data_IF_700564702146
#
_entry.id   IF_700564702146
#
_cell.length_a   1.000
_cell.length_b   1.000
_cell.length_c   1.000
_cell.angle_alpha   90.00
_cell.angle_beta   90.00
_cell.angle_gamma   90.00
#
_symmetry.space_group_name_H-M   'P 1'
#
loop_
_entity.id
_entity.type
_entity.pdbx_description
1 polymer ?
#
# COMPACT_ATOMS: atom_id res chain seq x y z
N UNK A 1 37.80 -18.15 -1.81
CA UNK A 1 37.35 -17.67 -0.61
C UNK A 1 35.82 -17.04 -1.19
N UNK A 2 34.87 -17.68 -0.91
CA UNK A 2 33.67 -17.29 -1.00
C UNK A 2 32.77 -16.58 0.02
N UNK A 3 33.30 -15.22 0.14
CA UNK A 3 32.65 -14.27 1.19
C UNK A 3 31.36 -14.02 0.82
N UNK A 4 30.26 -14.65 1.71
CA UNK A 4 28.73 -14.08 1.63
C UNK A 4 28.81 -12.55 1.78
N UNK A 5 28.33 -11.69 1.01
CA UNK A 5 28.50 -10.16 1.43
C UNK A 5 27.78 -10.05 2.10
N UNK A 6 26.59 -10.80 2.43
CA UNK A 6 25.52 -10.41 3.41
C UNK A 6 26.58 -10.56 5.28
N UNK A 7 27.35 -11.48 5.09
CA UNK A 7 28.22 -11.12 6.20
C UNK A 7 29.04 -9.89 6.55
N UNK A 8 29.36 -9.40 4.99
CA UNK A 8 30.63 -7.87 5.51
C UNK A 8 29.46 -7.15 5.70
N UNK A 9 28.60 -7.11 4.85
CA UNK A 9 27.27 -5.65 6.07
C UNK A 9 26.84 -5.59 7.23
N UNK A 10 26.65 -6.89 8.09
CA UNK A 10 26.43 -7.16 9.40
C UNK A 10 27.52 -7.68 10.09
N UNK A 11 29.02 -7.89 9.25
CA UNK A 11 29.74 -8.05 10.49
C UNK A 11 30.02 -6.62 11.34
N UNK A 12 29.62 -7.20 12.58
CA UNK A 12 30.00 -5.72 14.06
C UNK A 12 29.05 -4.90 14.14
N UNK A 13 27.26 -5.16 13.36
CA UNK A 13 26.41 -4.08 13.54
C UNK A 13 25.56 -4.81 14.64
N UNK A 14 25.46 -4.48 15.70
CA UNK A 14 24.08 -4.87 16.66
C UNK A 14 22.50 -4.87 16.70
N UNK A 15 22.12 -6.00 16.95
CA UNK A 15 20.74 -5.93 17.10
C UNK A 15 19.88 -4.53 17.69
N UNK A 16 19.15 -3.88 16.94
CA UNK A 16 18.39 -2.51 17.00
C UNK A 16 19.37 -1.51 16.55
N UNK A 17 20.69 -1.37 15.82
CA UNK A 17 21.34 -0.26 15.16
C UNK A 17 20.86 0.25 14.12
N UNK A 18 20.75 1.93 14.43
CA UNK A 18 19.91 2.50 13.42
C UNK A 18 20.83 2.14 11.92
N UNK A 19 19.72 2.54 11.00
CA UNK A 19 20.22 2.57 9.42
C UNK A 19 19.73 3.57 8.86
N UNK A 20 20.54 4.41 8.03
CA UNK A 20 19.68 4.86 6.78
C UNK A 20 18.43 4.81 6.02
N UNK A 21 17.39 5.03 6.19
CA UNK A 21 16.45 4.56 5.41
C UNK A 21 16.29 4.60 4.07
N UNK A 22 17.57 5.97 3.57
CA UNK A 22 17.60 5.88 2.11
C UNK A 22 17.93 4.42 1.53
N UNK A 23 18.89 3.92 2.38
CA UNK A 23 20.01 2.63 1.70
C UNK A 23 18.79 1.21 1.57
N UNK A 24 18.15 1.53 2.62
CA UNK A 24 16.84 0.59 2.82
C UNK A 24 15.94 0.98 1.96
N UNK A 25 15.68 1.83 1.62
CA UNK A 25 14.26 2.13 0.77
C UNK A 25 15.06 1.70 -1.31
N UNK A 26 16.36 2.34 -1.41
CA UNK A 26 17.02 2.33 -2.33
C UNK A 26 17.28 0.21 -2.57
N UNK A 27 17.56 -0.51 -1.87
CA UNK A 27 17.20 -2.01 -1.19
C UNK A 27 16.22 -2.62 -2.10
N UNK A 28 14.89 -1.87 -1.59
CA UNK A 28 13.24 -2.43 -1.85
C UNK A 28 13.19 -1.70 -3.35
N UNK A 29 13.70 -0.73 -4.00
CA UNK A 29 13.58 0.11 -5.43
C UNK A 29 14.21 -0.63 -6.17
N UNK A 30 15.24 -1.35 -5.85
CA UNK A 30 15.99 -2.57 -6.40
C UNK A 30 16.11 -3.73 -6.44
N UNK A 31 15.29 -4.21 -5.80
CA UNK A 31 15.29 -5.70 -5.39
C UNK A 31 15.06 -6.47 -6.86
N UNK A 32 15.70 -7.33 -6.73
CA UNK A 32 15.41 -8.34 -8.18
C UNK A 32 14.47 -9.40 -7.92
N UNK A 33 13.55 -9.76 -6.58
CA UNK A 33 12.80 -11.06 -6.82
C UNK A 33 11.79 -9.76 -6.33
N UNK A 34 10.49 -10.45 -6.85
CA UNK A 34 9.38 -10.44 -6.20
C UNK A 34 8.81 -10.38 -4.81
N UNK A 35 8.43 -9.46 -4.25
CA UNK A 35 7.52 -10.31 -2.48
C UNK A 35 6.22 -11.00 -3.01
N UNK A 36 6.55 -12.38 -2.84
CA UNK A 36 5.29 -12.82 -2.68
C UNK A 36 5.12 -13.01 -1.42
N UNK A 37 3.41 -11.89 -1.17
CA UNK A 37 3.25 -11.82 0.28
C UNK A 37 1.47 -12.43 0.73
N UNK A 38 1.21 -13.08 1.30
CA UNK A 38 0.02 -13.79 2.42
C UNK A 38 -0.22 -12.86 3.51
N UNK A 39 -2.11 -12.28 3.10
CA UNK A 39 -2.38 -11.40 4.06
C UNK A 39 -2.83 -12.64 5.04
N UNK A 40 -2.53 -12.46 6.14
CA UNK A 40 -3.03 -13.81 7.44
C UNK A 40 -3.59 -13.08 8.62
N UNK A 41 -4.82 -13.67 9.07
CA UNK A 41 -4.97 -13.00 10.55
C UNK A 41 -4.38 -14.02 11.69
N UNK A 42 -3.01 -13.26 12.07
CA UNK A 42 -2.04 -14.02 12.41
C UNK A 42 -2.40 -14.93 13.56
N UNK A 43 -3.56 -14.36 14.59
CA UNK A 43 -4.24 -15.29 15.40
C UNK A 43 -4.47 -17.05 15.18
N UNK A 44 -5.33 -16.41 14.41
CA UNK A 44 -5.88 -17.54 13.62
C UNK A 44 -5.16 -18.55 12.92
N UNK A 45 -4.27 -17.53 11.92
CA UNK A 45 -3.43 -18.58 11.24
C UNK A 45 -4.32 -18.74 9.85
N UNK A 46 -5.52 -17.94 9.81
CA UNK A 46 -6.33 -18.02 8.17
C UNK A 46 -5.92 -16.98 7.08
N UNK A 47 -5.55 -17.37 6.32
CA UNK A 47 -5.60 -16.78 4.90
C UNK A 47 -6.55 -15.72 4.62
N UNK A 48 -6.34 -14.71 4.84
CA UNK A 48 -6.77 -13.87 4.28
C UNK A 48 -7.19 -13.38 2.55
N UNK A 49 -5.82 -13.44 2.20
CA UNK A 49 -5.65 -12.94 1.02
C UNK A 49 -3.95 -13.00 0.31
N UNK A 50 -3.97 -12.58 -0.71
CA UNK A 50 -2.23 -12.86 -1.27
C UNK A 50 -1.79 -11.33 -2.22
N UNK A 51 -0.61 -11.17 -2.45
CA UNK A 51 -0.45 -10.34 -3.16
C UNK A 51 1.02 -10.19 -3.35
N UNK A 52 1.74 -10.26 -4.96
CA UNK A 52 2.82 -9.98 -5.23
C UNK A 52 3.54 -8.97 -5.56
N UNK A 53 4.22 -7.86 -4.48
CA UNK A 53 5.10 -6.95 -4.77
C UNK A 53 6.05 -6.83 -5.54
N UNK A 54 5.97 -6.15 -6.88
CA UNK A 54 7.14 -6.28 -7.46
C UNK A 54 7.83 -5.12 -8.30
N UNK A 55 8.61 -4.71 -7.67
CA UNK A 55 9.97 -3.56 -7.63
C UNK A 55 10.32 -3.55 -9.03
N UNK A 56 10.63 -2.61 -10.49
CA UNK A 56 11.08 -2.30 -11.11
C UNK A 56 11.91 -1.30 -11.79
N UNK A 57 12.89 -1.58 -12.15
CA UNK A 57 13.64 -0.28 -12.76
C UNK A 57 13.84 0.01 -13.92
N UNK A 58 13.06 1.01 -14.54
CA UNK A 58 12.91 1.50 -16.27
C UNK A 58 14.17 2.09 -16.45
N UNK A 59 14.72 1.94 -17.65
CA UNK A 59 15.94 2.31 -18.17
C UNK A 59 15.25 3.82 -18.87
N UNK A 60 15.86 4.77 -19.50
CA UNK A 60 15.92 5.79 -20.22
C UNK A 60 16.49 5.30 -21.51
N UNK A 61 15.85 4.75 -22.23
CA UNK A 61 16.15 4.78 -23.41
C UNK A 61 16.60 5.83 -24.88
N UNK A 62 16.36 7.03 -24.25
CA UNK A 62 16.24 8.45 -25.14
C UNK A 62 17.80 9.00 -25.29
N UNK A 63 18.69 8.66 -24.50
CA UNK A 63 19.79 8.53 -24.97
C UNK A 63 20.49 7.98 -25.65
N UNK A 64 20.22 7.34 -27.11
CA UNK A 64 21.38 7.53 -28.07
C UNK A 64 22.45 7.84 -28.47
N UNK A 65 23.58 6.93 -27.41
CA UNK A 65 24.81 6.15 -28.24
C UNK A 65 25.78 6.21 -26.80
N UNK A 66 26.17 5.31 -26.15
CA UNK A 66 27.25 4.23 -26.58
C UNK A 66 27.42 2.85 -25.96
N UNK A 67 28.36 2.47 -26.91
CA UNK A 67 28.71 0.91 -26.48
C UNK A 67 27.82 -0.06 -25.41
N UNK A 68 27.57 -1.13 -26.35
CA UNK A 68 26.77 -2.41 -25.72
C UNK A 68 27.54 -2.73 -24.50
N UNK A 69 26.72 -2.87 -23.41
CA UNK A 69 27.32 -2.67 -22.12
C UNK A 69 27.39 -1.51 -21.18
N UNK A 70 27.24 -0.67 -21.36
CA UNK A 70 27.01 0.77 -20.19
C UNK A 70 25.57 1.11 -19.86
N UNK A 71 25.39 0.96 -18.96
CA UNK A 71 24.53 1.12 -18.11
C UNK A 71 23.84 2.90 -18.09
N UNK A 72 23.48 3.37 -18.88
CA UNK A 72 23.64 5.08 -19.11
C UNK A 72 22.43 5.96 -18.19
N UNK A 73 21.67 5.22 -17.60
CA UNK A 73 20.99 6.05 -16.74
C UNK A 73 19.56 5.54 -16.35
N UNK A 74 19.12 5.41 -15.18
CA UNK A 74 17.74 5.51 -14.88
C UNK A 74 16.85 6.15 -14.46
N UNK A 75 15.95 5.32 -15.54
CA UNK A 75 14.31 7.04 -15.71
C UNK A 75 13.71 6.64 -14.91
N UNK A 76 13.11 5.63 -14.42
CA UNK A 76 12.04 5.54 -13.38
C UNK A 76 12.25 4.56 -12.32
N UNK A 77 11.54 4.27 -10.89
CA UNK A 77 11.34 3.03 -10.75
C UNK A 77 9.64 3.16 -10.44
N UNK A 78 9.31 1.95 -10.37
CA UNK A 78 8.18 1.06 -10.43
C UNK A 78 7.64 0.20 -9.49
N UNK A 79 6.33 0.57 -8.48
CA UNK A 79 6.12 -0.77 -7.37
C UNK A 79 4.65 -1.42 -8.01
N UNK A 80 4.75 -2.31 -8.28
CA UNK A 80 3.70 -2.82 -8.35
C UNK A 80 2.84 -4.43 -7.96
N UNK A 81 1.77 -4.11 -7.84
CA UNK A 81 0.74 -5.62 -7.34
C UNK A 81 -0.42 -5.41 -8.26
N UNK A 82 -0.06 -6.94 -9.09
CA UNK A 82 -0.60 -6.93 -10.52
C UNK A 82 -1.64 -8.09 -9.81
N UNK A 83 -2.94 -7.65 -9.87
CA UNK A 83 -3.80 -8.84 -8.92
C UNK A 83 -3.78 -9.32 -8.26
N UNK A 84 -3.50 -8.74 -7.34
CA UNK A 84 -3.82 -8.34 -5.66
C UNK A 84 -5.07 -9.30 -5.24
N UNK A 85 -5.37 -10.43 -4.16
CA UNK A 85 -6.65 -10.80 -4.10
C UNK A 85 -6.49 -10.68 -2.41
N UNK A 86 -7.96 -10.26 -2.19
CA UNK A 86 -8.43 -10.38 -0.65
C UNK A 86 -9.91 -11.50 -0.99
N UNK A 87 -9.64 -12.47 0.30
CA UNK A 87 -10.94 -13.31 -0.21
C UNK A 87 -12.19 -13.07 0.34
N UNK A 88 -13.03 -12.98 -0.54
CA UNK A 88 -14.44 -13.09 0.43
C UNK A 88 -14.86 -14.78 1.21
N UNK A 89 -16.37 -14.37 2.01
CA UNK A 89 -16.73 -15.95 2.09
C UNK A 89 -16.95 -16.99 0.61
N UNK A 90 -17.37 -16.02 -0.22
CA UNK A 90 -17.70 -16.57 -1.56
C UNK A 90 -16.11 -16.71 -2.92
N UNK A 91 -16.04 -17.14 -2.88
CA UNK A 91 -15.04 -17.08 -3.79
C UNK A 91 -14.59 -15.93 -4.99
N UNK A 92 -15.84 -16.19 -5.40
CA UNK A 92 -16.51 -15.75 -6.85
C UNK A 92 -16.72 -13.60 -6.43
N UNK A 93 -17.02 -13.62 -5.09
CA UNK A 93 -17.05 -12.03 -4.24
C UNK A 93 -15.81 -11.92 -4.07
N UNK A 94 -14.64 -12.32 -4.36
CA UNK A 94 -13.07 -11.89 -3.77
C UNK A 94 -13.36 -10.46 -4.50
N UNK A 95 -12.39 -9.51 -3.51
CA UNK A 95 -11.76 -8.32 -4.08
C UNK A 95 -10.39 -8.63 -4.49
N UNK A 96 -10.27 -8.35 -5.97
CA UNK A 96 -8.93 -8.27 -6.76
C UNK A 96 -8.62 -6.85 -6.75
N UNK A 97 -7.36 -6.51 -6.99
CA UNK A 97 -6.76 -5.52 -6.79
C UNK A 97 -5.46 -5.24 -7.35
N UNK A 98 -5.29 -4.06 -8.62
CA UNK A 98 -4.01 -3.59 -8.86
C UNK A 98 -3.34 -2.40 -8.42
N UNK A 99 -2.16 -2.34 -7.88
CA UNK A 99 -1.30 -1.03 -7.90
C UNK A 99 -0.13 -1.30 -8.42
N UNK A 100 -0.19 0.17 -8.86
CA UNK A 100 0.74 0.85 -9.19
C UNK A 100 1.65 2.39 -8.88
N UNK A 101 2.73 2.06 -8.83
CA UNK A 101 3.14 3.80 -8.15
C UNK A 101 4.66 3.94 -8.97
N UNK A 102 4.57 4.71 -9.36
CA UNK A 102 5.94 5.65 -10.31
C UNK A 102 6.55 6.29 -9.55
N UNK A 103 7.95 6.13 -9.23
CA UNK A 103 9.23 7.20 -8.83
C UNK A 103 10.20 7.87 -9.67
N UNK A 104 10.48 9.33 -9.38
CA UNK A 104 11.79 9.46 -10.03
C UNK A 104 12.66 8.67 -9.76
N UNK A 105 13.98 8.69 -10.55
CA UNK A 105 15.09 8.43 -10.21
C UNK A 105 15.47 8.95 -8.70
N UNK A 106 16.85 8.19 -8.38
CA UNK A 106 17.75 9.33 -7.21
C UNK A 106 18.30 10.54 -7.81
N UNK A 107 18.49 11.04 -6.65
CA UNK A 107 17.73 10.84 -5.74
C UNK A 107 16.65 11.12 -4.62
N UNK A 108 16.15 11.76 -5.78
CA UNK A 108 15.13 12.44 -5.28
C UNK A 108 13.45 11.56 -4.75
N UNK A 109 13.74 10.68 -5.96
CA UNK A 109 12.67 9.57 -5.31
C UNK A 109 10.98 9.88 -5.10
N UNK A 110 10.62 10.95 -5.77
CA UNK A 110 9.30 11.48 -5.33
C UNK A 110 8.26 10.66 -6.00
N UNK A 111 7.21 10.66 -5.85
CA UNK A 111 6.16 9.80 -6.74
C UNK A 111 5.98 10.74 -7.64
N UNK A 112 5.42 9.70 -8.67
CA UNK A 112 5.35 10.40 -10.24
C UNK A 112 4.16 10.68 -10.36
N UNK A 113 3.21 8.72 -10.28
CA UNK A 113 2.21 8.47 -10.41
C UNK A 113 1.77 7.21 -9.28
N UNK A 114 0.45 7.70 -9.41
CA UNK A 114 -0.44 6.62 -8.29
C UNK A 114 -1.39 5.97 -8.63
N UNK A 115 -1.66 4.71 -9.41
CA UNK A 115 -2.64 3.83 -9.84
C UNK A 115 -3.61 2.77 -8.68
N UNK A 116 -4.52 2.94 -8.54
CA UNK A 116 -5.27 1.46 -7.71
C UNK A 116 -6.35 1.17 -8.33
N UNK A 117 -6.47 0.35 -8.59
CA UNK A 117 -7.82 -0.57 -9.49
C UNK A 117 -8.33 -1.68 -8.20
N UNK A 118 -9.73 -1.57 -8.07
CA UNK A 118 -10.62 -2.15 -7.36
C UNK A 118 -11.65 -2.88 -8.14
N UNK A 119 -11.95 -4.15 -8.02
CA UNK A 119 -12.50 -5.38 -9.08
C UNK A 119 -13.39 -6.15 -7.61
N UNK A 120 -14.87 -6.02 -8.07
CA UNK A 120 -15.25 -7.04 -7.43
C UNK A 120 -16.54 -7.72 -8.02
N UNK A 121 -17.20 -9.15 -7.51
CA UNK A 121 -18.46 -9.36 -7.88
C UNK A 121 -19.38 -9.20 -6.75
N UNK A 122 -20.32 -8.98 -6.68
CA UNK A 122 -21.81 -8.94 -5.70
C UNK A 122 -22.87 -8.99 -6.30
N UNK A 123 -23.45 -10.18 -6.04
CA UNK A 123 -24.48 -10.71 -6.64
C UNK A 123 -25.17 -10.56 -8.22
N UNK A 124 -23.80 -11.51 -8.46
CA UNK A 124 -23.65 -11.20 -10.47
C UNK A 124 -23.31 -9.69 -10.81
N UNK A 125 -23.35 -8.98 -9.96
CA UNK A 125 -22.86 -7.59 -10.22
C UNK A 125 -21.54 -7.14 -10.57
N UNK A 126 -20.49 -6.93 -11.54
CA UNK A 126 -19.37 -6.47 -11.75
C UNK A 126 -18.87 -5.20 -11.11
N UNK A 127 -18.26 -4.99 -10.01
CA UNK A 127 -18.18 -3.39 -9.49
C UNK A 127 -16.48 -3.18 -9.71
N UNK A 128 -16.42 -2.13 -10.42
CA UNK A 128 -15.00 -2.02 -10.90
C UNK A 128 -14.68 -0.55 -10.18
N UNK A 129 -13.68 0.33 -9.06
CA UNK A 129 -13.03 1.61 -9.03
C UNK A 129 -11.87 1.36 -9.09
N UNK A 130 -11.51 2.85 -9.60
CA UNK A 130 -10.55 3.30 -9.84
C UNK A 130 -9.87 4.64 -9.21
N UNK A 131 -8.69 4.45 -8.54
CA UNK A 131 -8.09 5.78 -8.36
C UNK A 131 -6.79 6.01 -9.05
N UNK A 132 -6.90 7.25 -9.72
CA UNK A 132 -5.62 7.33 -10.75
C UNK A 132 -5.39 9.35 -10.48
N UNK A 133 -3.96 9.58 -9.87
CA UNK A 133 -3.39 10.41 -9.28
C UNK A 133 -1.60 10.60 -10.47
N UNK A 134 -1.93 12.02 -10.40
CA UNK A 134 -0.25 12.51 -11.01
C UNK A 134 0.40 13.46 -10.33
N UNK A 135 1.62 13.60 -10.08
CA UNK A 135 2.42 14.90 -9.19
C UNK A 135 2.15 16.05 -9.73
N UNK A 136 1.87 16.05 -11.53
CA UNK A 136 1.42 17.33 -12.66
C UNK A 136 0.17 17.91 -11.86
N UNK A 137 -0.74 16.74 -11.43
CA UNK A 137 -1.84 17.80 -11.30
C UNK A 137 -2.32 17.93 -9.95
N UNK A 138 -2.81 18.62 -9.42
CA UNK A 138 -3.69 19.20 -8.11
C UNK A 138 -4.93 18.62 -7.80
N UNK A 139 -5.35 16.97 -8.26
CA UNK A 139 -6.54 16.45 -8.25
C UNK A 139 -5.84 15.18 -8.03
N UNK A 140 -6.78 14.61 -7.55
CA UNK A 140 -7.29 12.78 -8.17
C UNK A 140 -8.90 12.31 -8.31
N UNK A 141 -8.38 11.71 -9.57
CA UNK A 141 -9.52 11.32 -10.67
C UNK A 141 -10.02 9.84 -9.67
N UNK A 142 -10.99 9.63 -9.55
CA UNK A 142 -12.16 8.67 -9.46
C UNK A 142 -13.04 8.05 -10.02
N UNK A 143 -12.80 6.77 -10.53
CA UNK A 143 -13.61 6.26 -11.09
C UNK A 143 -14.38 5.09 -10.98
N UNK A 144 -15.85 5.12 -11.02
CA UNK A 144 -16.66 3.98 -10.80
C UNK A 144 -17.36 3.13 -11.75
N UNK A 145 -17.60 2.23 -11.96
CA UNK A 145 -17.92 1.28 -13.19
C UNK A 145 -19.18 0.34 -12.68
N UNK A 146 -20.38 0.12 -12.59
CA UNK A 146 -20.88 -0.40 -12.76
C UNK A 146 -21.99 -1.56 -13.42
N UNK A 147 -21.51 -2.44 -14.14
CA UNK A 147 -22.18 -3.33 -15.23
C UNK A 147 -22.49 -2.17 -16.43
N UNK A 148 -21.27 -1.65 -16.59
CA UNK A 148 -20.50 -0.65 -17.88
C UNK A 148 -20.96 0.87 -17.64
N UNK A 149 -22.36 1.40 -16.69
CA UNK A 149 -21.99 2.35 -16.42
C UNK A 149 -20.90 2.77 -15.60
N UNK A 150 -20.08 4.10 -16.36
CA UNK A 150 -18.94 4.60 -15.65
C UNK A 150 -19.53 6.05 -15.32
N UNK A 151 -18.95 6.72 -14.45
CA UNK A 151 -18.75 7.51 -13.33
C UNK A 151 -17.43 8.08 -12.78
N UNK A 152 -17.17 9.37 -13.28
CA UNK A 152 -15.69 9.94 -12.72
C UNK A 152 -16.14 11.37 -12.40
N UNK A 153 -15.32 11.27 -11.08
CA UNK A 153 -15.35 12.66 -10.70
C UNK A 153 -13.78 13.05 -10.07
N UNK A 154 -12.99 14.25 -10.92
CA UNK A 154 -11.76 14.76 -9.97
C UNK A 154 -11.99 15.45 -8.68
N UNK A 155 -11.46 14.99 -7.86
CA UNK A 155 -11.25 15.53 -6.09
C UNK A 155 -10.11 16.02 -6.13
N UNK A 156 -9.25 17.92 -5.92
CA UNK A 156 -8.71 18.18 -5.63
C UNK A 156 -7.50 17.57 -4.60
N UNK A 157 -6.67 17.73 -4.27
CA UNK A 157 -5.96 16.89 -3.25
C UNK A 157 -6.09 17.51 -2.05
N UNK A 158 -6.52 19.03 -2.04
CA UNK A 158 -6.67 19.26 -0.41
C UNK A 158 -8.00 19.44 0.10
N UNK A 159 -8.73 18.43 -0.84
CA UNK A 159 -10.15 17.46 -0.50
C UNK A 159 -9.94 16.83 0.37
N UNK A 160 -8.88 15.84 -0.56
CA UNK A 160 -9.21 14.66 0.30
C UNK A 160 -8.73 14.36 1.69
N UNK A 161 -8.36 15.31 3.02
CA UNK A 161 -8.23 15.33 3.95
C UNK A 161 -9.23 15.85 4.75
N UNK A 162 -10.60 16.07 3.61
CA UNK A 162 -11.88 16.31 4.18
C UNK A 162 -13.48 15.67 4.04
N UNK A 163 -13.55 14.81 5.10
CA UNK A 163 -14.37 14.12 4.95
C UNK A 163 -15.78 14.18 4.20
N UNK A 164 -16.05 15.88 4.53
CA UNK A 164 -17.49 16.09 4.17
C UNK A 164 -17.72 16.46 2.44
N UNK A 165 -16.10 16.86 2.25
CA UNK A 165 -15.90 17.02 0.48
C UNK A 165 -15.95 15.61 0.04
N UNK A 166 -15.65 14.77 0.35
CA UNK A 166 -15.46 13.50 -0.19
C UNK A 166 -16.85 12.89 -0.92
N UNK A 167 -17.77 13.32 0.10
CA UNK A 167 -19.55 12.96 0.35
C UNK A 167 -19.70 13.26 -1.31
N UNK A 168 -19.22 14.57 -1.77
CA UNK A 168 -20.07 14.84 -2.80
C UNK A 168 -19.29 14.07 -3.77
N UNK A 169 -18.18 13.53 -4.11
CA UNK A 169 -17.82 12.71 -4.61
C UNK A 169 -18.37 11.49 -4.87
N UNK A 170 -18.95 10.94 -3.50
CA UNK A 170 -19.38 9.88 -3.55
C UNK A 170 -20.85 9.51 -4.20
N UNK A 171 -21.22 10.38 -3.96
CA UNK A 171 -22.75 10.79 -4.28
C UNK A 171 -22.69 10.67 -6.23
N UNK A 172 -21.96 11.65 -6.60
CA UNK A 172 -21.69 11.53 -8.20
C UNK A 172 -21.51 10.44 -8.49
N UNK A 173 -20.28 9.44 -7.94
CA UNK A 173 -20.03 8.31 -8.54
C UNK A 173 -21.39 7.07 -8.02
N UNK A 174 -21.87 7.12 -7.35
CA UNK A 174 -23.17 6.62 -7.40
C UNK A 174 -24.39 6.95 -8.22
N UNK A 175 -24.13 8.16 -9.72
CA UNK A 175 -25.22 8.46 -10.12
C UNK A 175 -25.79 9.67 -9.83
N UNK A 176 -25.60 10.36 -8.71
CA UNK A 176 -26.62 11.36 -8.17
C UNK A 176 -26.05 12.32 -9.39
N UNK A 177 -27.30 13.02 -10.01
CA UNK A 177 -27.23 14.35 -10.30
C UNK A 177 -26.39 15.25 -9.88
N UNK A 178 -25.83 16.07 -10.31
CA UNK A 178 -24.84 17.33 -9.62
C UNK A 178 -24.96 17.89 -8.98
N UNK A 179 -26.30 18.69 -9.49
CA UNK A 179 -27.70 19.67 -8.36
C UNK A 179 -27.65 18.71 -7.13
N UNK A 180 -28.44 17.72 -7.04
CA UNK A 180 -29.04 17.05 -5.91
C UNK A 180 -28.23 16.28 -4.98
N UNK A 181 -26.94 16.03 -5.98
CA UNK A 181 -25.48 15.46 -5.33
C UNK A 181 -25.22 16.73 -4.90
N UNK A 182 -24.95 18.10 -5.09
CA UNK A 182 -24.35 19.14 -4.17
C UNK A 182 -25.56 19.42 -2.89
N UNK A 183 -26.45 19.11 -2.87
CA UNK A 183 -28.02 19.24 -1.86
C UNK A 183 -27.71 18.67 -0.69
N UNK A 184 -27.46 16.96 -1.36
CA UNK A 184 -27.67 15.58 -0.04
C UNK A 184 -25.98 16.14 0.25
N UNK A 185 -25.22 16.90 -0.18
CA UNK A 185 -23.20 16.80 0.56
C UNK A 185 -23.91 17.78 1.66
N UNK A 186 -24.62 18.75 1.48
CA UNK A 186 -25.18 19.67 2.14
C UNK A 186 -25.74 18.94 3.51
N UNK A 187 -26.99 17.98 3.45
CA UNK A 187 -26.95 17.15 4.47
C UNK A 187 -26.37 16.35 5.52
N UNK A 188 -25.62 16.23 4.69
CA UNK A 188 -24.29 14.94 5.14
C UNK A 188 -23.52 15.50 5.99
N UNK A 189 -23.26 17.02 5.66
CA UNK A 189 -22.45 17.88 5.94
C UNK A 189 -23.00 18.24 7.22
N UNK A 190 -24.16 18.64 7.74
CA UNK A 190 -24.85 19.13 8.86
C UNK A 190 -24.81 18.16 9.48
N UNK A 191 -25.08 16.70 9.28
CA UNK A 191 -25.28 15.58 10.15
C UNK A 191 -23.49 15.46 10.75
N UNK A 192 -22.42 15.17 9.75
CA UNK A 192 -20.93 15.04 10.09
C UNK A 192 -20.39 15.88 10.84
N UNK A 193 -21.27 17.17 10.76
CA UNK A 193 -20.67 18.35 11.57
C UNK A 193 -21.47 18.63 13.07
N UNK A 194 -22.33 17.54 13.50
CA UNK A 194 -22.93 17.40 14.76
C UNK A 194 -21.40 17.24 15.28
N UNK A 195 -21.59 18.38 16.78
CA UNK A 195 -20.64 17.86 17.95
C UNK A 195 -20.52 16.42 18.54
N UNK A 196 -21.27 15.70 17.93
CA UNK A 196 -21.14 14.07 18.22
C UNK A 196 -20.05 13.41 17.60
N UNK A 197 -19.46 14.11 16.17
CA UNK A 197 -18.85 13.55 14.86
C UNK A 197 -17.66 14.39 15.74
N UNK A 198 -17.15 15.76 16.10
CA UNK A 198 -16.07 16.47 16.11
C UNK A 198 -15.28 15.78 16.86
N UNK A 199 -14.95 14.65 17.13
CA UNK A 199 -13.69 14.12 18.05
C UNK A 199 -13.04 13.40 16.97
N UNK A 200 -12.04 14.54 16.48
CA UNK A 200 -10.84 14.46 16.20
C UNK A 200 -10.61 14.13 14.40
N UNK A 201 -10.20 15.97 14.37
CA UNK A 201 -9.91 15.66 12.78
C UNK A 201 -8.49 14.68 12.76
N UNK A 202 -9.18 13.57 11.53
CA UNK A 202 -7.80 12.82 10.81
C UNK A 202 -7.19 13.84 10.30
N UNK A 203 -5.88 13.68 11.09
CA UNK A 203 -4.85 14.75 10.49
C UNK A 203 -3.87 14.00 9.76
N UNK A 204 -3.83 12.80 8.59
CA UNK A 204 -2.87 12.10 8.27
C UNK A 204 -1.67 13.22 7.79
N UNK A 205 -0.81 13.06 8.87
CA UNK A 205 0.57 13.59 8.44
C UNK A 205 1.76 12.19 8.42
N UNK A 206 1.63 11.50 7.24
CA UNK A 206 2.67 10.88 7.16
C UNK A 206 3.60 10.89 7.17
N UNK A 207 4.41 11.41 8.28
CA UNK A 207 5.64 11.48 8.44
C UNK A 207 6.47 10.20 8.31
N UNK A 208 7.51 10.53 6.76
CA UNK A 208 8.29 9.46 6.40
C UNK A 208 9.36 8.99 7.65
N UNK A 209 9.31 7.58 7.53
CA UNK A 209 10.33 7.28 8.91
C UNK A 209 11.37 7.59 8.30
N UNK A 210 12.58 8.09 9.68
CA UNK A 210 13.88 8.91 9.01
C UNK A 210 14.91 7.71 9.08
N UNK A 211 14.89 6.72 9.66
CA UNK A 211 15.36 5.75 9.88
C UNK A 211 15.01 4.16 9.90
N UNK A 212 15.74 2.96 9.86
CA UNK A 212 15.10 1.73 10.37
C UNK A 212 16.53 1.03 10.87
N UNK A 213 15.88 0.10 11.16
CA UNK A 213 16.41 -0.87 12.70
C UNK A 213 16.92 -1.68 11.83
N UNK A 214 18.06 -2.83 12.22
CA UNK A 214 18.79 -3.81 12.46
C UNK A 214 18.13 -5.02 13.52
N UNK A 215 17.40 -5.37 13.10
CA UNK A 215 15.87 -6.89 13.67
C UNK A 215 16.75 -8.11 13.11
N UNK A 216 15.69 -9.25 14.06
CA UNK A 216 15.35 -10.17 13.66
C UNK A 216 14.16 -10.70 12.93
N UNK A 217 13.91 -11.13 12.08
CA UNK A 217 12.59 -11.52 11.44
C UNK A 217 11.66 -12.22 12.50
N UNK A 218 10.94 -12.03 13.02
CA UNK A 218 9.79 -12.64 13.74
C UNK A 218 9.06 -13.72 13.11
N UNK A 219 8.78 -14.52 14.34
CA UNK A 219 8.01 -15.22 13.74
C UNK A 219 8.34 -17.07 12.80
N UNK A 220 9.61 -16.98 12.39
CA UNK A 220 10.49 -17.75 11.94
C UNK A 220 11.50 -18.95 12.58
N UNK A 221 11.68 -19.89 12.60
CA UNK A 221 12.26 -20.73 13.50
C UNK A 221 14.27 -20.13 13.61
N UNK A 222 14.32 -20.17 12.37
CA UNK A 222 15.50 -19.73 12.12
C UNK A 222 15.89 -18.12 12.36
N UNK A 223 17.20 -17.93 12.80
CA UNK A 223 17.43 -16.14 13.35
C UNK A 223 17.74 -15.56 11.86
N UNK A 224 16.67 -14.78 11.21
CA UNK A 224 17.58 -14.44 9.99
C UNK A 224 17.33 -12.58 10.30
N UNK A 225 18.45 -12.09 10.05
CA UNK A 225 18.27 -10.64 10.46
C UNK A 225 18.01 -9.87 8.99
N UNK A 226 17.59 -8.85 9.60
CA UNK A 226 16.76 -7.95 8.85
C UNK A 226 16.04 -6.52 8.74
N UNK A 227 16.06 -5.57 7.99
CA UNK A 227 15.68 -4.22 8.27
C UNK A 227 14.46 -4.08 8.61
N UNK A 228 14.31 -2.82 9.82
CA UNK A 228 12.66 -2.84 10.13
C UNK A 228 12.61 -1.78 9.87
N UNK A 229 11.34 -1.08 9.26
CA UNK A 229 11.21 0.33 8.98
C UNK A 229 10.07 0.57 9.76
N UNK A 230 9.91 1.09 10.80
CA UNK A 230 8.65 1.77 11.77
C UNK A 230 7.96 2.69 11.28
N UNK A 231 6.68 2.74 10.11
CA UNK A 231 6.01 3.51 9.17
C UNK A 231 5.15 4.60 10.81
N UNK A 232 5.07 5.68 11.22
CA UNK A 232 4.27 6.32 11.96
C UNK A 232 2.94 6.91 10.96
N UNK A 233 1.75 6.15 11.08
CA UNK A 233 0.18 6.13 10.58
C UNK A 233 -0.14 7.44 11.29
N UNK A 234 0.00 7.36 12.69
CA UNK A 234 -0.26 8.87 13.98
C UNK A 234 -0.15 8.61 14.81
N UNK A 235 -0.04 9.02 15.98
CA UNK A 235 1.01 8.94 17.36
C UNK A 235 0.32 7.66 17.62
N UNK A 236 1.86 7.10 17.86
CA UNK A 236 1.96 5.79 18.54
C UNK A 236 1.12 4.83 18.01
N UNK A 237 1.28 4.84 16.76
CA UNK A 237 0.45 3.85 15.51
C UNK A 237 1.59 3.31 14.55
N UNK A 238 2.25 2.35 14.51
CA UNK A 238 3.83 2.13 13.65
C UNK A 238 2.84 0.65 12.95
N UNK A 239 3.30 0.75 11.51
CA UNK A 239 3.00 -0.18 10.74
C UNK A 239 4.79 -0.54 10.54
N UNK A 240 4.72 -1.89 10.99
CA UNK A 240 6.46 -2.46 10.95
C UNK A 240 6.68 -3.08 9.40
N UNK A 241 7.80 -2.75 8.43
CA UNK A 241 7.94 -3.58 7.42
C UNK A 241 9.37 -3.95 7.77
N UNK A 242 9.09 -5.75 7.92
CA UNK A 242 10.90 -6.19 7.94
C UNK A 242 10.97 -6.52 6.20
N UNK A 243 12.35 -6.20 5.76
CA UNK A 243 12.86 -6.37 4.70
C UNK A 243 14.44 -7.13 5.12
N UNK A 244 14.50 -7.82 3.99
CA UNK A 244 15.60 -8.57 3.88
C UNK A 244 16.89 -7.94 3.63
N UNK A 245 18.06 -8.03 3.31
CA UNK A 245 19.52 -7.41 3.03
C UNK A 245 19.49 -6.59 1.71
N UNK A 246 18.19 -8.25 0.64
CA UNK A 246 18.24 -7.65 -0.41
C UNK A 246 17.41 -6.76 -1.29
N UNK A 247 16.67 -6.30 0.04
CA UNK A 247 15.42 -5.15 -0.51
C UNK A 247 14.01 -5.96 -0.61
N UNK A 248 13.92 -7.07 0.02
CA UNK A 248 12.14 -8.17 -0.29
C UNK A 248 11.84 -7.85 0.79
N UNK A 249 10.67 -7.40 0.98
CA UNK A 249 10.03 -7.36 1.92
C UNK A 249 9.06 -8.87 2.58
N UNK A 250 9.19 -9.11 3.69
CA UNK A 250 9.59 -10.32 4.41
C UNK A 250 7.84 -10.32 5.23
N UNK A 251 8.09 -9.50 5.81
CA UNK A 251 6.66 -9.57 7.01
C UNK A 251 5.86 -7.68 6.88
N UNK A 252 4.87 -7.95 6.97
CA UNK A 252 4.88 -6.12 7.17
C UNK A 252 3.16 -7.10 8.46
N UNK A 253 3.58 -5.81 9.39
CA UNK A 253 2.11 -5.79 10.86
C UNK A 253 1.85 -4.51 10.80
N UNK A 254 0.83 -4.79 10.57
CA UNK A 254 -0.79 -3.38 10.94
C UNK A 254 -1.00 -3.66 11.65
N UNK A 255 -0.95 -2.53 13.08
CA UNK A 255 -1.36 -2.14 14.38
C UNK A 255 -2.69 -2.28 13.98
N UNK A 256 -2.86 -3.02 15.37
CA UNK A 256 -4.22 -3.81 15.98
C UNK A 256 -5.40 -2.04 15.97
N UNK A 257 -4.45 -1.27 16.51
CA UNK A 257 -5.94 0.10 16.86
C UNK A 257 -6.21 0.47 15.39
N UNK A 258 -5.21 0.90 14.31
CA UNK A 258 -5.53 1.03 13.28
C UNK A 258 -6.41 0.30 12.20
N UNK A 259 -6.56 -1.03 12.20
CA UNK A 259 -7.20 -2.10 12.12
C UNK A 259 -8.81 -2.11 12.97
N UNK A 260 -8.81 -1.65 14.01
CA UNK A 260 -9.84 -1.72 15.22
C UNK A 260 -10.56 -0.16 14.51
N UNK A 261 -9.64 0.78 14.28
CA UNK A 261 -10.31 1.69 13.82
C UNK A 261 -10.48 1.90 12.53
N UNK A 262 -10.41 1.09 11.46
CA UNK A 262 -11.03 0.82 10.46
C UNK A 262 -11.97 -0.03 10.49
N UNK A 263 -12.33 -0.67 11.23
CA UNK A 263 -13.60 -2.12 11.53
C UNK A 263 -14.94 -0.75 11.92
N UNK A 264 -13.99 0.06 12.89
CA UNK A 264 -15.78 0.99 13.46
C UNK A 264 -15.89 1.48 12.82
N UNK A 265 -15.09 2.63 12.31
CA UNK A 265 -15.35 3.93 11.34
C UNK A 265 -16.55 2.65 10.01
N UNK A 266 -15.48 1.85 9.31
CA UNK A 266 -16.49 1.68 8.09
C UNK A 266 -17.47 0.20 8.17
N UNK A 267 -17.34 -0.12 9.70
CA UNK A 267 -18.82 -0.90 10.01
C UNK A 267 -18.15 -2.72 9.87
N UNK A 268 -17.24 -2.58 9.49
CA UNK A 268 -16.72 -3.88 8.62
C UNK A 268 -15.85 -4.84 9.89
N UNK A 269 -16.37 -6.17 10.06
CA UNK A 269 -15.57 -7.30 10.89
C UNK A 269 -14.54 -7.57 10.06
N UNK A 270 -13.72 -7.31 10.73
CA UNK A 270 -11.98 -7.29 10.72
C UNK A 270 -11.30 -7.92 11.58
N UNK A 271 -10.85 -9.21 11.22
CA UNK A 271 -9.94 -9.65 12.10
C UNK A 271 -8.99 -8.59 12.70
N UNK A 272 -8.67 -8.89 14.01
CA UNK A 272 -7.50 -7.84 15.44
C UNK A 272 -6.34 -8.27 14.96
N UNK A 273 -5.60 -9.21 13.99
CA UNK A 273 -4.59 -8.90 13.91
C UNK A 273 -4.11 -9.30 12.60
N UNK A 274 -4.17 -8.10 11.68
CA UNK A 274 -3.79 -8.68 9.96
C UNK A 274 -2.21 -8.29 10.28
N UNK A 275 -1.80 -9.30 9.26
CA UNK A 275 -0.24 -9.32 9.13
C UNK A 275 0.16 -9.75 7.10
N UNK A 276 0.70 -9.16 6.46
CA UNK A 276 1.29 -10.05 5.41
C UNK A 276 2.63 -10.67 5.44
N UNK A 277 2.68 -11.87 5.23
CA UNK A 277 4.10 -12.90 5.55
C UNK A 277 4.74 -13.14 3.72
N UNK A 278 5.48 -12.97 4.02
CA UNK A 278 6.65 -13.98 2.71
C UNK A 278 6.05 -15.28 2.73
N UNK A 279 6.01 -15.91 1.54
CA UNK A 279 5.22 -17.04 1.35
C UNK A 279 6.67 -18.13 1.33
N UNK A 280 7.67 -17.37 1.01
CA UNK A 280 9.05 -18.54 1.26
C UNK A 280 9.87 -18.56 2.75
N UNK A 281 9.13 -17.82 3.29
CA UNK A 281 9.87 -17.67 4.93
C UNK A 281 9.15 -18.45 5.58
N UNK A 282 7.77 -17.86 5.85
CA UNK A 282 6.33 -18.76 6.61
C UNK A 282 5.50 -19.43 6.08
N UNK A 283 6.21 -19.83 4.96
CA UNK A 283 5.46 -20.92 4.26
C UNK A 283 3.86 -20.93 3.83
N UNK A 284 3.16 -21.06 2.85
CA UNK A 284 1.70 -21.01 2.12
C UNK A 284 0.92 -21.51 2.86
N UNK A 285 -0.07 -20.74 3.25
CA UNK A 285 -1.22 -21.33 3.78
C UNK A 285 -2.47 -21.32 2.35
N UNK A 286 -3.64 -22.13 2.27
CA UNK A 286 -4.67 -22.58 1.81
C UNK A 286 -5.60 -21.72 2.50
N UNK A 287 -6.51 -21.49 1.48
CA UNK A 287 -7.96 -21.06 1.69
C UNK A 287 -8.54 -21.61 2.37
N UNK A 288 -9.54 -21.85 3.56
CA UNK A 288 -10.35 -22.43 4.42
C UNK A 288 -11.14 -22.55 3.14
N UNK A 289 -11.80 -23.90 2.85
CA UNK A 289 -12.99 -24.63 2.01
C UNK A 289 -14.53 -24.12 2.61
#
# INVERSE_FOLDING_TARGET
MTYRLWQVEYAGQSLGAAVDIQLVWEKILNAQDEAKLQVVDERSNQLLGALDWTPTVVRDTTQGGSVEGMVEKVGEYTLDISRGRLHSADSREDVIFDFHISLSPFPDQQWTSVQVQLEREISERQFEFTVDAHSTNNFVTLRASLEGAEQEVDVPLEDLSKPEKLVGAGLKLAGVPALAASGASLMVKNFLNSEELKNRPLNFKLELPRQAHIDLLPGVRSRIKVYRIDVPIVEDMLVKIYVNTLGEILRVEIPNVLIDTISKTSKLDLPKSIVLRNQNFYGRLRRDQ
#
